data_IF_736264148022
#
_entry.id   IF_736264148022
#
_cell.length_a   1.000
_cell.length_b   1.000
_cell.length_c   1.000
_cell.angle_alpha   90.00
_cell.angle_beta   90.00
_cell.angle_gamma   90.00
#
_symmetry.space_group_name_H-M   'P 1'
#
loop_
_entity.id
_entity.type
_entity.pdbx_description
1 polymer ?
#
# COMPACT_ATOMS: atom_id res chain seq x y z
N UNK A 1 -5.11 -3.39 17.95
CA UNK A 1 -3.52 -3.24 18.21
C UNK A 1 -2.34 -3.86 17.66
N UNK A 2 -1.90 -3.22 17.20
CA UNK A 2 -0.19 -3.68 16.60
C UNK A 2 0.24 -3.76 17.93
N UNK A 3 1.00 -5.10 18.37
CA UNK A 3 1.71 -6.23 19.26
C UNK A 3 3.31 -5.21 19.53
N UNK A 4 3.31 -3.55 20.37
CA UNK A 4 4.13 -3.27 20.57
C UNK A 4 5.51 -4.09 20.66
N UNK A 5 6.24 -4.64 19.86
CA UNK A 5 7.42 -4.92 19.91
C UNK A 5 8.37 -4.60 20.57
N UNK A 6 8.63 -4.52 22.05
CA UNK A 6 9.84 -3.30 22.82
C UNK A 6 11.27 -3.73 22.36
N UNK A 7 11.75 -3.40 21.07
CA UNK A 7 13.13 -3.58 21.01
C UNK A 7 14.25 -3.41 21.86
N UNK A 8 15.11 -4.58 22.39
CA UNK A 8 16.30 -3.74 22.88
C UNK A 8 16.63 -3.02 22.77
N UNK A 9 17.18 -2.01 23.95
CA UNK A 9 17.84 -0.57 23.94
C UNK A 9 19.02 -0.53 22.88
N UNK A 10 19.78 -1.48 22.69
CA UNK A 10 20.90 -1.30 21.96
C UNK A 10 20.34 -1.83 20.27
N UNK A 11 19.64 -2.37 20.07
CA UNK A 11 18.88 -2.81 18.92
C UNK A 11 18.16 -1.03 18.41
N UNK A 12 17.56 -0.67 19.27
CA UNK A 12 16.96 0.44 19.16
C UNK A 12 17.75 1.55 18.74
N UNK A 13 18.78 1.56 19.33
CA UNK A 13 19.63 2.48 19.18
C UNK A 13 20.88 2.44 17.71
N UNK A 14 21.00 1.27 17.36
CA UNK A 14 21.28 1.21 16.17
C UNK A 14 20.52 1.26 15.13
N UNK A 15 19.03 0.56 15.33
CA UNK A 15 18.06 1.51 14.18
C UNK A 15 17.88 2.91 14.07
N UNK A 16 17.75 3.51 14.72
CA UNK A 16 17.70 5.29 15.00
C UNK A 16 19.24 5.72 14.50
N UNK A 17 20.03 5.27 14.65
CA UNK A 17 21.15 5.81 14.07
C UNK A 17 20.87 5.58 12.38
N UNK A 18 20.71 4.15 12.14
CA UNK A 18 20.89 3.89 10.44
C UNK A 18 19.85 4.91 9.66
N UNK A 19 18.34 5.59 10.53
CA UNK A 19 17.42 6.55 10.06
C UNK A 19 17.88 7.58 10.11
N UNK A 20 18.47 7.87 11.13
CA UNK A 20 19.20 9.50 10.85
C UNK A 20 20.43 9.77 9.86
N UNK A 21 20.87 8.71 9.54
CA UNK A 21 22.15 8.56 8.59
C UNK A 21 21.23 8.79 6.94
N UNK A 22 20.01 7.87 7.03
CA UNK A 22 19.61 8.06 5.80
C UNK A 22 18.43 9.18 5.40
N UNK A 23 17.74 10.05 6.53
CA UNK A 23 17.88 11.26 6.21
C UNK A 23 18.29 12.10 5.94
N UNK A 24 19.57 11.83 6.96
CA UNK A 24 20.83 13.08 6.38
C UNK A 24 21.13 12.91 4.44
N UNK A 25 21.35 11.56 4.42
CA UNK A 25 21.44 11.44 2.95
C UNK A 25 20.34 11.57 2.20
N UNK A 26 18.96 11.35 2.29
CA UNK A 26 17.82 11.36 1.62
C UNK A 26 17.66 12.64 1.38
N UNK A 27 17.68 13.97 2.29
CA UNK A 27 17.49 15.14 2.51
C UNK A 27 17.89 16.15 1.28
N UNK A 28 18.60 15.44 0.76
CA UNK A 28 19.60 16.48 -0.61
C UNK A 28 18.62 15.62 -1.78
N UNK A 29 17.73 14.98 -2.01
CA UNK A 29 16.81 14.81 -2.86
C UNK A 29 15.37 15.07 -2.57
N UNK A 30 14.89 14.88 -1.26
CA UNK A 30 13.11 14.98 -1.01
C UNK A 30 13.33 15.90 0.39
N UNK A 31 12.24 16.46 0.31
CA UNK A 31 11.56 16.67 1.95
C UNK A 31 11.20 15.14 2.81
N UNK A 32 12.30 15.07 4.14
CA UNK A 32 12.23 13.87 4.41
C UNK A 32 11.49 13.79 5.85
N UNK A 33 10.71 13.08 6.49
CA UNK A 33 10.16 13.17 7.18
C UNK A 33 10.52 11.43 8.33
N UNK A 34 10.88 11.66 9.16
CA UNK A 34 11.50 10.72 9.83
C UNK A 34 10.58 10.22 11.30
N UNK A 35 9.89 9.02 11.25
CA UNK A 35 9.56 8.58 12.96
C UNK A 35 10.93 7.51 13.65
N UNK A 36 11.04 8.50 14.74
CA UNK A 36 11.89 7.29 15.28
C UNK A 36 12.16 7.34 16.78
N UNK A 37 12.22 6.17 16.80
CA UNK A 37 11.80 6.04 18.06
C UNK A 37 10.63 5.62 18.29
N UNK A 38 9.53 6.69 19.67
CA UNK A 38 8.20 6.17 19.15
C UNK A 38 7.68 7.35 18.58
N UNK A 39 8.06 7.80 18.23
CA UNK A 39 7.50 9.51 17.29
C UNK A 39 6.87 8.74 16.07
N UNK A 40 5.98 9.07 16.30
CA UNK A 40 4.74 8.77 15.14
C UNK A 40 4.57 10.04 14.25
N UNK A 41 5.34 11.36 13.67
CA UNK A 41 4.94 12.01 13.36
C UNK A 41 5.04 12.27 11.82
N UNK A 42 5.01 11.63 11.37
CA UNK A 42 5.18 11.40 9.73
C UNK A 42 3.78 9.96 9.37
N UNK A 43 3.15 9.78 8.95
CA UNK A 43 2.01 8.59 8.76
C UNK A 43 1.43 8.48 7.26
N UNK A 44 1.65 7.05 6.53
CA UNK A 44 1.51 7.08 5.57
C UNK A 44 0.03 6.64 5.35
N UNK A 45 -1.27 6.77 4.56
CA UNK A 45 -2.40 6.24 4.62
C UNK A 45 -2.50 5.04 3.91
N UNK A 46 -2.96 3.73 4.80
CA UNK A 46 -3.18 2.55 4.16
C UNK A 46 -4.41 1.85 4.30
N UNK A 47 -4.96 2.16 3.27
CA UNK A 47 -6.68 1.23 3.57
C UNK A 47 -7.44 2.77 4.06
N UNK A 48 -8.47 2.34 5.31
CA UNK A 48 -9.09 2.61 6.29
C UNK A 48 -7.32 3.43 7.13
N UNK A 49 -6.73 2.94 7.69
CA UNK A 49 -5.83 3.21 8.68
C UNK A 49 -4.51 4.03 8.09
N UNK A 50 -3.74 4.21 9.31
CA UNK A 50 -2.79 5.55 8.85
C UNK A 50 -1.40 4.46 9.75
N UNK A 51 -0.98 4.29 9.06
CA UNK A 51 1.02 3.68 9.69
C UNK A 51 2.08 4.55 9.38
N UNK A 52 2.90 4.21 10.17
CA UNK A 52 4.15 5.11 10.20
C UNK A 52 5.45 4.34 10.26
N UNK A 53 6.15 4.43 8.67
CA UNK A 53 7.45 4.24 8.32
C UNK A 53 8.01 4.64 8.89
N UNK A 54 9.53 3.94 8.69
CA UNK A 54 10.79 5.43 9.36
C UNK A 54 11.20 6.40 8.47
N UNK A 55 10.96 5.97 7.08
CA UNK A 55 11.02 7.54 6.53
C UNK A 55 9.70 8.06 5.57
N UNK A 56 9.44 9.12 5.56
CA UNK A 56 8.52 9.38 4.65
C UNK A 56 9.12 10.58 3.47
N UNK A 57 9.27 10.27 2.37
CA UNK A 57 10.06 10.28 1.49
C UNK A 57 8.94 11.78 0.42
N UNK A 58 9.46 13.09 0.15
CA UNK A 58 7.90 13.69 -0.12
C UNK A 58 9.11 14.62 -1.09
N UNK A 59 8.20 14.85 -2.21
CA UNK A 59 8.61 15.68 -3.24
C UNK A 59 9.13 17.54 -2.24
N UNK A 60 10.12 18.30 -2.90
CA UNK A 60 10.55 19.20 -2.08
C UNK A 60 9.41 20.22 -3.30
N UNK A 61 8.47 20.23 -4.11
CA UNK A 61 7.69 20.85 -5.00
C UNK A 61 6.17 21.61 -3.86
N UNK A 62 5.70 22.68 -4.22
CA UNK A 62 4.77 23.08 -3.27
C UNK A 62 3.67 21.91 -3.16
N UNK A 63 3.26 20.88 -3.91
CA UNK A 63 2.71 19.78 -4.32
C UNK A 63 3.41 18.65 -3.70
N UNK A 64 3.56 18.52 -2.29
CA UNK A 64 4.20 17.50 -1.57
C UNK A 64 3.22 16.47 -1.73
N UNK A 65 3.88 15.75 -3.00
CA UNK A 65 4.12 14.37 -3.27
C UNK A 65 4.64 13.36 -2.80
N UNK A 66 3.87 12.46 -2.18
CA UNK A 66 4.68 10.88 -1.34
C UNK A 66 5.35 10.28 -2.50
N UNK A 67 6.79 10.49 -2.44
CA UNK A 67 8.01 10.17 -3.74
C UNK A 67 8.48 8.66 -3.01
N UNK A 68 7.99 8.58 -1.96
CA UNK A 68 9.06 7.06 -1.17
C UNK A 68 8.30 6.93 0.11
N UNK A 69 8.42 5.42 0.41
CA UNK A 69 8.45 4.97 2.23
C UNK A 69 9.93 4.15 2.35
N UNK A 70 10.52 4.18 3.33
CA UNK A 70 11.55 3.61 4.03
C UNK A 70 11.64 2.81 5.01
N UNK A 71 11.66 1.62 5.24
CA UNK A 71 11.87 1.03 6.57
C UNK A 71 13.12 0.10 6.84
N UNK A 72 14.03 0.66 7.58
CA UNK A 72 14.75 0.02 8.53
C UNK A 72 14.63 -1.46 9.40
N UNK A 73 15.58 -1.97 8.91
CA UNK A 73 15.28 -3.35 10.07
C UNK A 73 16.67 -3.51 10.50
N UNK A 74 16.97 -3.95 11.86
CA UNK A 74 17.97 -4.68 12.07
C UNK A 74 18.00 -5.78 12.20
N UNK A 75 19.20 -6.81 12.48
CA UNK A 75 19.15 -8.47 12.19
C UNK A 75 17.96 -9.04 12.89
N UNK A 76 17.96 -8.78 14.02
CA UNK A 76 16.90 -8.97 15.16
C UNK A 76 15.13 -8.87 13.83
N UNK A 77 15.26 -7.83 13.73
CA UNK A 77 13.69 -7.49 12.76
C UNK A 77 13.31 -7.95 11.61
N UNK A 78 14.36 -8.50 11.02
CA UNK A 78 14.57 -9.28 9.82
C UNK A 78 13.36 -10.10 10.04
N UNK A 79 12.18 -10.82 10.45
CA UNK A 79 11.65 -11.88 10.43
C UNK A 79 10.20 -11.91 9.87
N UNK A 80 9.42 -12.85 9.99
CA UNK A 80 8.49 -13.28 9.24
C UNK A 80 6.99 -12.50 9.72
N UNK A 81 7.24 -12.13 10.90
CA UNK A 81 5.83 -11.51 11.97
C UNK A 81 6.32 -9.54 11.16
N UNK A 82 7.55 -8.89 11.59
CA UNK A 82 7.77 -7.88 11.03
C UNK A 82 6.86 -7.89 9.58
N UNK A 83 7.94 -8.43 8.46
CA UNK A 83 7.20 -8.79 6.98
C UNK A 83 5.57 -8.89 7.01
N UNK A 84 4.92 -9.89 7.66
CA UNK A 84 3.67 -9.74 7.31
C UNK A 84 2.85 -8.58 8.38
N UNK A 85 3.36 -8.03 9.10
CA UNK A 85 2.69 -6.77 10.19
C UNK A 85 2.84 -5.45 9.94
N UNK A 86 4.32 -5.22 9.00
CA UNK A 86 4.63 -3.90 8.07
C UNK A 86 4.59 -4.19 6.79
N UNK A 87 5.70 -4.76 6.24
CA UNK A 87 6.47 -4.48 4.78
C UNK A 87 4.92 -4.64 3.88
N UNK A 88 4.38 -6.36 4.18
CA UNK A 88 3.35 -6.74 3.19
C UNK A 88 2.29 -4.69 2.87
N UNK A 89 2.20 -4.10 4.00
CA UNK A 89 1.60 -3.08 3.91
C UNK A 89 1.73 -1.84 3.06
N UNK A 90 3.37 -1.73 3.47
CA UNK A 90 3.93 -0.48 3.07
C UNK A 90 3.52 -0.89 1.23
N UNK A 91 4.44 -2.40 1.08
CA UNK A 91 4.10 -2.90 -0.54
C UNK A 91 2.98 -2.52 -1.10
N UNK A 92 2.31 -2.31 -0.42
CA UNK A 92 0.43 -1.93 -0.90
C UNK A 92 -0.02 0.01 -1.27
N UNK A 93 1.51 0.57 -0.57
CA UNK A 93 1.23 2.14 -0.86
C UNK A 93 1.38 2.55 -2.54
N UNK A 94 0.75 3.32 -3.07
CA UNK A 94 1.04 4.12 -4.22
C UNK A 94 2.39 4.89 -4.63
N UNK A 95 3.68 4.61 -3.27
CA UNK A 95 4.82 5.04 -3.85
C UNK A 95 6.03 3.78 -3.63
N UNK A 96 7.23 4.19 -4.14
CA UNK A 96 8.00 3.76 -3.97
C UNK A 96 8.21 3.02 -2.72
N UNK A 97 8.74 1.80 -2.58
CA UNK A 97 8.88 0.72 -0.76
C UNK A 97 10.45 0.72 -1.25
N UNK A 98 10.88 1.08 0.08
CA UNK A 98 12.87 1.12 -0.06
C UNK A 98 12.76 0.08 1.15
N UNK A 99 13.43 -1.06 1.55
CA UNK A 99 13.60 -1.66 2.45
C UNK A 99 15.02 -1.59 2.85
N UNK A 100 16.09 -0.84 4.05
CA UNK A 100 16.83 -1.35 4.37
C UNK A 100 17.53 -2.20 5.45
N UNK A 101 18.65 -3.11 5.07
CA UNK A 101 18.62 -4.48 5.92
C UNK A 101 20.12 -5.13 6.64
N UNK A 102 20.87 -5.35 7.25
CA UNK A 102 21.85 -5.00 7.85
C UNK A 102 22.57 -6.38 6.39
N UNK A 103 23.79 -5.84 5.79
CA UNK A 103 24.19 -7.04 4.74
C UNK A 103 24.28 -8.54 4.87
N UNK A 104 24.30 -8.89 6.56
CA UNK A 104 24.24 -10.48 6.48
C UNK A 104 22.60 -10.82 6.38
N UNK A 105 21.53 -9.94 6.64
CA UNK A 105 19.93 -10.59 6.36
C UNK A 105 19.56 -10.14 5.46
N UNK A 106 20.03 -9.53 3.98
CA UNK A 106 19.85 -9.90 2.69
C UNK A 106 19.04 -11.28 2.43
N UNK A 107 19.42 -11.94 2.41
CA UNK A 107 18.82 -12.94 1.64
C UNK A 107 17.71 -13.28 2.47
N UNK A 108 17.77 -13.22 3.57
CA UNK A 108 16.40 -13.50 4.65
C UNK A 108 15.49 -12.74 3.96
N UNK A 109 15.66 -11.65 4.22
CA UNK A 109 14.29 -10.05 3.45
C UNK A 109 13.85 -10.46 2.26
N UNK A 110 15.18 -10.78 1.29
CA UNK A 110 14.60 -11.25 -0.16
C UNK A 110 13.58 -12.52 -0.38
N UNK A 111 13.85 -13.40 0.95
CA UNK A 111 13.32 -14.81 0.84
C UNK A 111 11.58 -14.08 1.91
N UNK A 112 11.62 -13.76 2.51
CA UNK A 112 10.30 -12.88 3.44
C UNK A 112 9.21 -12.07 1.97
N UNK A 113 10.11 -11.14 1.40
CA UNK A 113 9.15 -10.40 0.83
C UNK A 113 8.51 -11.22 -0.22
N UNK A 114 9.58 -12.60 -1.05
CA UNK A 114 8.66 -13.33 -1.80
C UNK A 114 7.33 -14.01 -1.29
N UNK A 115 7.58 -14.35 -0.14
CA UNK A 115 6.95 -15.59 0.66
C UNK A 115 5.37 -14.69 0.82
N UNK A 116 5.97 -13.20 1.62
CA UNK A 116 4.53 -12.35 1.74
C UNK A 116 4.18 -11.37 0.62
N UNK A 117 4.33 -12.15 -0.24
CA UNK A 117 4.06 -11.33 -1.40
C UNK A 117 4.14 -9.54 -0.96
N UNK A 118 5.09 -9.32 -0.71
CA UNK A 118 5.73 -7.63 -0.51
C UNK A 118 6.36 -7.33 -1.68
N UNK A 119 5.46 -5.81 -2.27
CA UNK A 119 6.04 -5.16 -3.37
C UNK A 119 6.82 -4.14 -3.23
N UNK A 120 8.09 -4.93 -2.90
CA UNK A 120 9.42 -3.79 -2.83
C UNK A 120 10.00 -3.84 -3.73
N UNK A 121 10.34 -2.27 -3.86
CA UNK A 121 10.77 -1.45 -5.21
C UNK A 121 12.24 -1.58 -5.08
N UNK A 122 12.81 -1.45 -4.17
CA UNK A 122 13.91 -1.62 -3.73
C UNK A 122 14.56 -1.84 -2.14
N UNK A 123 15.50 -3.33 -2.08
CA UNK A 123 16.57 -3.59 -0.87
C UNK A 123 17.72 -3.14 -1.11
N UNK A 124 17.99 -2.28 -0.08
CA UNK A 124 19.13 -2.18 0.39
C UNK A 124 20.17 -2.74 1.59
N UNK A 125 21.46 -3.01 1.21
CA UNK A 125 21.56 -3.51 2.36
C UNK A 125 22.87 -2.73 2.97
N UNK A 126 23.16 -2.23 4.21
CA UNK A 126 23.57 -1.61 4.83
C UNK A 126 24.90 -2.32 5.81
N UNK A 127 26.18 -2.19 6.27
CA UNK A 127 27.40 -2.47 6.89
C UNK A 127 28.05 -1.21 7.20
N UNK A 128 28.42 -1.58 8.68
CA UNK A 128 29.09 -0.30 9.27
C UNK A 128 30.41 -0.94 10.10
N UNK A 129 31.43 -0.38 9.47
CA UNK A 129 32.49 -1.00 10.09
C UNK A 129 33.23 0.31 10.62
N UNK A 130 33.96 0.30 11.61
CA UNK A 130 34.02 1.22 12.80
C UNK A 130 32.65 2.29 12.89
N UNK A 131 32.72 3.33 12.29
CA UNK A 131 31.70 4.52 12.47
C UNK A 131 31.69 4.55 11.61
N UNK A 132 31.65 3.88 9.72
CA UNK A 132 31.28 4.43 8.77
C UNK A 132 30.13 3.26 8.84
N UNK A 133 28.73 3.88 7.97
CA UNK A 133 28.03 3.19 8.03
C UNK A 133 27.74 3.23 5.86
N UNK A 134 27.82 2.12 5.09
CA UNK A 134 27.43 1.97 3.90
C UNK A 134 26.44 1.48 3.13
N UNK A 135 25.90 2.31 2.54
CA UNK A 135 24.51 1.81 2.11
C UNK A 135 24.86 1.06 0.49
N UNK A 136 24.57 -0.28 0.02
CA UNK A 136 24.44 -0.62 -0.98
C UNK A 136 23.08 -1.40 -1.48
N UNK A 137 22.89 -1.26 -2.87
CA UNK A 137 21.08 -1.35 -3.74
C UNK A 137 21.69 -2.90 -3.98
N UNK A 138 20.74 -3.94 -3.38
CA UNK A 138 21.32 -5.22 -3.57
C UNK A 138 20.10 -6.32 -4.53
N UNK A 139 18.95 -5.17 -4.86
CA UNK A 139 17.97 -5.64 -5.43
C UNK A 139 17.19 -4.17 -5.91
N UNK A 140 16.41 -4.14 -7.28
CA UNK A 140 16.11 -3.11 -7.86
C UNK A 140 14.30 -3.49 -8.38
N UNK A 141 13.31 -3.70 -8.16
CA UNK A 141 12.34 -3.82 -8.76
C UNK A 141 12.09 -3.05 -9.88
N UNK A 142 12.66 -3.37 -11.32
CA UNK A 142 11.87 -3.15 -12.52
C UNK A 142 10.61 -2.99 -13.43
N UNK A 143 9.88 -3.55 -12.77
CA UNK A 143 8.64 -3.83 -12.96
C UNK A 143 7.84 -2.57 -12.64
N UNK A 144 7.50 -1.96 -13.84
CA UNK A 144 6.40 -0.40 -13.81
C UNK A 144 5.27 -0.59 -12.99
N UNK A 145 5.19 -0.15 -11.88
CA UNK A 145 3.99 -0.15 -10.67
C UNK A 145 3.08 0.43 -11.55
N UNK A 146 2.50 -0.67 -12.12
CA UNK A 146 0.99 -0.09 -12.89
C UNK A 146 -0.03 0.48 -11.52
N UNK A 147 -0.31 1.45 -12.03
CA UNK A 147 -1.55 2.03 -10.85
C UNK A 147 -2.26 1.52 -11.30
N UNK A 148 -2.78 0.56 -9.75
CA UNK A 148 -4.19 -0.13 -10.07
C UNK A 148 -5.16 0.93 -10.30
N UNK A 149 -4.94 1.08 -12.02
CA UNK A 149 -6.28 1.99 -12.25
C UNK A 149 -7.68 1.18 -12.51
N UNK A 150 -8.47 1.44 -11.93
CA UNK A 150 -9.60 0.68 -11.79
C UNK A 150 -10.46 -0.09 -12.55
N UNK A 151 -10.41 -1.33 -11.80
CA UNK A 151 -11.48 -2.05 -11.92
C UNK A 151 -12.94 -1.62 -11.67
N UNK A 152 -13.38 -0.94 -12.48
CA UNK A 152 -14.63 -0.50 -12.56
C UNK A 152 -15.27 -1.27 -14.08
N UNK A 153 -16.04 -2.72 -12.86
CA UNK A 153 -16.97 -3.07 -13.92
C UNK A 153 -16.62 -2.88 -15.34
N UNK A 154 -16.35 -4.09 -16.00
CA UNK A 154 -16.91 -4.81 -17.43
C UNK A 154 -18.05 -5.44 -16.90
N UNK A 155 -19.60 -4.66 -17.18
CA UNK A 155 -20.38 -5.59 -17.02
C UNK A 155 -20.49 -6.29 -18.59
N UNK A 156 -20.38 -7.44 -18.31
CA UNK A 156 -20.23 -8.64 -19.40
C UNK A 156 -21.90 -8.03 -20.12
N UNK A 157 -21.31 -7.61 -21.15
CA UNK A 157 -22.92 -7.45 -22.23
C UNK A 157 -22.99 -8.58 -22.56
N UNK A 158 -24.34 -9.28 -22.65
CA UNK A 158 -24.86 -10.46 -23.05
C UNK A 158 -25.37 -10.01 -23.95
N UNK A 159 -24.74 -10.61 -25.26
CA UNK A 159 -25.17 -9.73 -26.59
C UNK A 159 -26.57 -10.64 -27.00
N UNK A 160 -27.69 -10.28 -26.99
CA UNK A 160 -29.16 -11.09 -27.38
C UNK A 160 -28.71 -11.68 -28.51
N UNK A 161 -29.01 -13.07 -28.25
CA UNK A 161 -29.18 -13.80 -29.46
C UNK A 161 -30.43 -13.43 -30.43
N UNK A 162 -30.61 -13.90 -31.58
CA UNK A 162 -31.26 -13.90 -32.76
C UNK A 162 -32.69 -14.31 -32.82
N UNK A 163 -33.56 -13.36 -33.12
CA UNK A 163 -34.89 -13.81 -33.79
C UNK A 163 -35.21 -14.75 -34.73
N UNK A 164 -36.38 -15.25 -34.41
CA UNK A 164 -37.44 -16.18 -34.64
C UNK A 164 -39.23 -15.20 -34.74
N UNK A 165 -39.50 -15.07 -35.38
CA UNK A 165 -40.54 -14.94 -35.62
C UNK A 165 -41.55 -16.06 -36.46
N UNK A 166 -42.57 -15.98 -36.29
CA UNK A 166 -43.64 -15.72 -37.28
C UNK A 166 -45.89 -15.86 -36.04
N UNK A 167 -45.99 -14.56 -37.01
CA UNK A 167 -47.07 -14.78 -36.72
C UNK A 167 -48.37 -14.38 -36.38
N UNK A 168 -49.34 -14.15 -36.40
CA UNK A 168 -50.86 -13.02 -36.43
C UNK A 168 -51.96 -14.40 -35.88
N UNK A 169 -52.48 -14.02 -34.70
CA UNK A 169 -53.94 -13.80 -34.91
C UNK A 169 -54.55 -13.10 -33.84
N UNK A 170 -55.18 -11.77 -34.33
CA UNK A 170 -56.52 -11.55 -34.17
C UNK A 170 -57.08 -10.83 -32.46
N UNK A 171 -57.02 -9.77 -32.73
CA UNK A 171 -58.20 -9.19 -31.78
C UNK A 171 -59.56 -9.34 -31.65
N UNK A 172 -60.31 -9.15 -31.03
CA UNK A 172 -61.37 -8.38 -30.62
C UNK A 172 -61.20 -7.74 -29.74
N UNK A 173 -61.98 -5.85 -29.86
CA UNK A 173 -62.06 -5.01 -28.36
C UNK A 173 -64.20 -4.98 -28.25
N UNK A 174 -64.73 -4.22 -27.59
CA UNK A 174 -64.63 -4.01 -26.02
C UNK A 174 -66.13 -3.95 -25.34
N UNK A 175 -65.76 -3.99 -24.31
CA UNK A 175 -67.07 -3.85 -23.61
C UNK A 175 -67.00 -2.59 -22.47
N UNK A 176 -68.47 -1.63 -22.60
CA UNK A 176 -67.99 -0.62 -21.55
C UNK A 176 -68.76 -0.60 -20.50
N UNK A 177 -68.78 -0.03 -19.69
CA UNK A 177 -69.39 1.16 -18.83
C UNK A 177 -69.83 -0.09 -17.47
N UNK A 178 -69.38 0.94 -16.31
CA UNK A 178 -70.47 1.83 -15.86
C UNK A 178 -69.53 1.89 -13.93
N UNK A 179 -69.67 3.60 -14.13
CA UNK A 179 -70.06 3.99 -12.18
C UNK A 179 -71.28 4.04 -12.12
N UNK A 180 -71.79 3.57 -10.90
CA UNK A 180 -71.98 5.32 -10.19
C UNK A 180 -71.71 5.21 -8.35
N UNK A 181 -70.47 6.47 -8.13
CA UNK A 181 -71.77 6.94 -7.08
C UNK A 181 -71.66 7.19 -5.62
N UNK A 182 -71.07 7.92 -5.03
CA UNK A 182 -71.62 8.33 -3.57
C UNK A 182 -72.03 8.08 -2.87
N UNK A 183 -71.81 8.33 -1.48
CA UNK A 183 -72.28 9.12 0.13
C UNK A 183 -71.76 8.60 0.61
N UNK A 184 -70.76 9.82 1.40
CA UNK A 184 -71.06 10.62 2.38
C UNK A 184 -71.84 10.80 3.90
N UNK A 185 -71.18 11.26 4.77
CA UNK A 185 -71.57 11.51 6.17
C UNK A 185 -71.21 10.33 7.09
N UNK A 186 -70.52 10.40 8.36
CA UNK A 186 -70.40 11.20 9.06
C UNK A 186 -69.28 11.61 9.63
#
# INVERSE_FOLDING_TARGET
MSPILVRPVREQLEHDRIIRLLQAKLKRKYEVAANVGEEQSAGVKIGAGQMFPDLVLTSAEKAKRLEGIVEVETAESVNHLEAMAQWAHFGRVRAPFHLYVPAATVDIARRLCVENAVAVSEIWSYHTIADQTRFTLVHRNNTPRVAASKAIGSRARTEPAHKSRPAAARRPKPAKAKKPASRARR
#
